data_IF_234469651620
#
_entry.id   IF_234469651620
#
_cell.length_a   1.000
_cell.length_b   1.000
_cell.length_c   1.000
_cell.angle_alpha   90.00
_cell.angle_beta   90.00
_cell.angle_gamma   90.00
#
_symmetry.space_group_name_H-M   'P 1'
#
loop_
_entity.id
_entity.type
_entity.pdbx_description
1 polymer ?
#
# COMPACT_ATOMS: atom_id res chain seq x y z
N UNK A 1 -2.26 16.70 -20.34
CA UNK A 1 -3.71 16.54 -19.93
C UNK A 1 -3.46 16.32 -18.29
N UNK A 2 -3.43 17.64 -17.49
CA UNK A 2 -3.47 17.33 -16.09
C UNK A 2 -4.67 16.33 -15.36
N UNK A 3 -4.30 15.34 -15.00
CA UNK A 3 -4.74 14.33 -14.09
C UNK A 3 -5.09 14.78 -12.77
N UNK A 4 -6.47 15.46 -12.59
CA UNK A 4 -6.49 15.93 -11.48
C UNK A 4 -6.44 15.35 -10.31
N UNK A 5 -5.21 15.89 -9.03
CA UNK A 5 -4.78 15.32 -7.82
C UNK A 5 -5.89 14.86 -6.91
N UNK A 6 -5.88 13.32 -7.60
CA UNK A 6 -6.90 12.55 -5.94
C UNK A 6 -6.90 13.19 -5.07
N UNK A 7 -7.35 13.42 -3.88
CA UNK A 7 -7.18 13.39 -2.36
C UNK A 7 -6.02 12.65 -2.30
N UNK A 8 -5.36 13.43 -1.52
CA UNK A 8 -4.15 12.50 -0.54
C UNK A 8 -4.75 11.99 0.53
N UNK A 9 -3.98 10.65 0.17
CA UNK A 9 -4.46 9.62 1.54
C UNK A 9 -4.20 9.86 2.49
N UNK A 10 -5.74 9.70 3.09
CA UNK A 10 -5.72 10.57 4.54
C UNK A 10 -5.04 9.49 5.88
N UNK A 11 -5.31 9.99 6.47
CA UNK A 11 -3.88 9.27 8.16
C UNK A 11 -4.89 8.07 8.43
N UNK A 12 -6.12 7.97 8.56
CA UNK A 12 -6.75 7.01 8.36
C UNK A 12 -6.35 5.49 7.43
N UNK A 13 -6.48 6.16 6.36
CA UNK A 13 -6.11 5.53 5.03
C UNK A 13 -4.90 4.75 5.21
N UNK A 14 -3.93 5.64 5.71
CA UNK A 14 -2.43 5.66 5.82
C UNK A 14 -2.34 4.40 7.11
N UNK A 15 -2.97 4.19 8.21
CA UNK A 15 -2.80 3.89 9.17
C UNK A 15 -3.39 2.16 8.51
N UNK A 16 -4.70 2.31 7.85
CA UNK A 16 -4.83 0.85 7.39
C UNK A 16 -3.80 0.42 6.29
N UNK A 17 -3.23 0.94 5.56
CA UNK A 17 -1.87 0.80 4.77
C UNK A 17 -0.80 0.18 6.10
N UNK A 18 -0.66 0.76 6.35
CA UNK A 18 0.56 0.05 7.79
C UNK A 18 0.21 -1.00 8.41
N UNK A 19 -0.86 -1.37 9.31
CA UNK A 19 -1.35 -2.32 9.67
C UNK A 19 -1.64 -3.77 8.78
N UNK A 20 -1.83 -3.65 7.90
CA UNK A 20 -2.61 -4.28 6.93
C UNK A 20 -0.88 -4.65 6.10
N UNK A 21 -0.28 -3.89 5.93
CA UNK A 21 0.67 -4.78 4.87
C UNK A 21 2.00 -5.25 5.68
N UNK A 22 1.85 -4.51 7.46
CA UNK A 22 2.66 -5.34 8.14
C UNK A 22 2.72 -7.04 8.12
N UNK A 23 1.51 -7.14 8.76
CA UNK A 23 1.71 -8.96 8.87
C UNK A 23 1.83 -9.37 7.80
N UNK A 24 1.54 -9.14 6.48
CA UNK A 24 1.32 -9.50 5.00
C UNK A 24 3.02 -9.25 4.28
N UNK A 25 3.61 -8.84 5.34
CA UNK A 25 5.56 -8.04 4.60
C UNK A 25 6.37 -9.39 4.20
N UNK A 26 6.14 -10.76 4.89
CA UNK A 26 6.72 -12.04 4.05
C UNK A 26 6.01 -11.91 3.08
N UNK A 27 5.05 -12.13 2.72
CA UNK A 27 4.51 -12.41 1.30
C UNK A 27 4.56 -11.42 0.18
N UNK A 28 4.38 -10.09 0.54
CA UNK A 28 4.28 -8.74 -0.21
C UNK A 28 5.52 -8.75 -0.52
N UNK A 29 6.60 -9.06 -0.02
CA UNK A 29 8.06 -8.52 -0.28
C UNK A 29 9.09 -9.41 0.22
N UNK A 30 8.50 -10.78 0.23
CA UNK A 30 9.23 -12.08 0.38
C UNK A 30 9.59 -12.59 -1.08
N UNK A 31 10.62 -13.49 -1.52
CA UNK A 31 11.23 -13.97 -2.72
C UNK A 31 9.90 -14.40 -2.98
N UNK A 32 10.21 -14.95 -4.37
CA UNK A 32 9.03 -15.67 -5.30
C UNK A 32 9.74 -17.06 -4.90
N UNK A 33 8.75 -18.00 -4.62
CA UNK A 33 9.26 -19.66 -4.15
C UNK A 33 7.93 -20.47 -4.19
N UNK A 34 7.86 -21.45 -3.81
CA UNK A 34 6.71 -22.66 -3.86
C UNK A 34 6.22 -22.42 -2.84
N UNK A 35 4.86 -20.83 -3.07
CA UNK A 35 3.93 -20.63 -2.68
C UNK A 35 4.00 -19.01 -2.11
N UNK A 36 4.84 -18.57 -2.93
CA UNK A 36 4.76 -16.71 -3.25
C UNK A 36 4.88 -16.56 -4.61
N UNK A 37 4.07 -16.07 -5.51
CA UNK A 37 4.01 -16.03 -6.93
C UNK A 37 3.53 -14.98 -6.72
N UNK A 38 3.70 -13.72 -8.23
CA UNK A 38 3.30 -12.95 -8.26
C UNK A 38 1.64 -12.79 -8.22
N UNK A 39 1.15 -13.73 -8.71
CA UNK A 39 -0.70 -13.78 -8.12
C UNK A 39 -1.14 -13.34 -6.88
N UNK A 40 -0.38 -14.33 -5.53
CA UNK A 40 -0.70 -14.30 -4.51
C UNK A 40 0.57 -12.73 -3.95
N UNK A 41 0.99 -12.22 -4.41
CA UNK A 41 1.40 -10.77 -4.25
C UNK A 41 0.41 -9.53 -4.53
N UNK A 42 -0.28 -9.97 -5.87
CA UNK A 42 -1.22 -9.06 -6.57
C UNK A 42 -2.35 -8.85 -5.27
N UNK A 43 -3.09 -10.44 -4.93
CA UNK A 43 -4.18 -11.30 -4.95
C UNK A 43 -3.75 -10.25 -3.05
N UNK A 44 -2.65 -10.61 -2.27
CA UNK A 44 -2.72 -9.53 -1.08
C UNK A 44 -2.65 -8.00 -0.65
N UNK A 45 -2.01 -7.60 -1.91
CA UNK A 45 -2.35 -5.72 -2.31
C UNK A 45 -3.30 -5.45 -2.70
N UNK A 46 -4.28 -6.54 -3.33
CA UNK A 46 -5.92 -5.91 -3.68
C UNK A 46 -6.68 -6.16 -2.26
N UNK A 47 -6.57 -7.09 -1.19
CA UNK A 47 -7.00 -7.13 -0.09
C UNK A 47 -6.39 -5.83 0.47
N UNK A 48 -5.41 -5.55 0.91
CA UNK A 48 -4.75 -4.31 1.47
C UNK A 48 -5.69 -2.95 0.78
N UNK A 49 -5.83 -3.02 -0.88
CA UNK A 49 -6.69 -1.83 -0.86
C UNK A 49 -7.79 -1.97 -1.00
N UNK A 50 -8.53 -3.16 -0.35
CA UNK A 50 -10.25 -3.36 -0.28
C UNK A 50 -10.54 -2.65 0.84
N UNK A 51 -9.27 -2.97 1.90
CA UNK A 51 -9.33 -2.50 3.55
C UNK A 51 -8.89 -1.08 3.36
N UNK A 52 -8.74 -0.40 2.55
CA UNK A 52 -8.35 1.30 1.97
C UNK A 52 -9.57 1.56 1.99
N UNK A 53 -9.83 1.29 0.68
CA UNK A 53 -11.25 1.85 -0.05
C UNK A 53 -12.21 1.86 0.58
N UNK A 54 -12.36 0.44 1.89
CA UNK A 54 -13.36 0.47 2.81
C UNK A 54 -13.41 1.78 4.00
N UNK A 55 -12.29 2.59 3.99
CA UNK A 55 -12.43 3.79 4.84
C UNK A 55 -12.35 5.02 4.42
N UNK A 56 -11.71 4.74 2.88
CA UNK A 56 -11.62 6.14 2.02
C UNK A 56 -12.60 6.41 1.29
N UNK A 57 -12.95 7.63 1.25
CA UNK A 57 -14.16 8.25 0.22
C UNK A 57 -13.96 8.27 -1.32
N UNK A 58 -12.70 7.95 -2.15
CA UNK A 58 -12.43 7.40 -3.00
C UNK A 58 -11.65 5.88 -3.14
N UNK A 59 -12.11 5.34 -4.53
CA UNK A 59 -11.70 4.14 -4.73
C UNK A 59 -10.29 4.58 -5.53
N UNK A 60 -9.49 3.51 -4.78
CA UNK A 60 -8.17 3.29 -5.25
C UNK A 60 -7.57 2.25 -5.69
N UNK A 61 -6.73 1.98 -6.70
CA UNK A 61 -6.18 0.84 -6.84
C UNK A 61 -5.25 -0.14 -6.19
N UNK A 62 -4.61 -1.30 -6.07
CA UNK A 62 -3.72 -1.36 -5.49
C UNK A 62 -2.22 -1.20 -6.14
N UNK A 63 -2.02 -0.86 -7.12
CA UNK A 63 -1.02 0.07 -7.79
C UNK A 63 -1.00 1.38 -6.85
N UNK A 64 -1.77 1.89 -7.10
CA UNK A 64 -2.22 3.27 -6.13
C UNK A 64 -1.05 3.04 -4.85
N UNK A 65 -1.73 1.84 -4.05
CA UNK A 65 -1.70 1.51 -2.52
C UNK A 65 -0.20 1.35 -2.92
N UNK A 66 0.16 0.70 -3.19
CA UNK A 66 1.79 0.09 -3.31
C UNK A 66 2.89 0.75 -3.44
N UNK A 67 2.13 2.44 -4.35
CA UNK A 67 2.78 3.33 -4.70
C UNK A 67 3.48 4.23 -3.21
N UNK A 68 1.81 4.36 -2.67
CA UNK A 68 1.93 5.34 -1.54
C UNK A 68 2.66 4.50 -0.48
N UNK A 69 2.62 3.37 0.06
CA UNK A 69 3.99 2.28 0.77
C UNK A 69 5.27 2.90 0.43
N UNK A 70 5.34 2.60 -1.01
CA UNK A 70 6.72 3.07 -1.27
C UNK A 70 7.12 4.37 -0.95
N UNK A 71 6.67 5.19 -0.99
CA UNK A 71 6.53 6.77 -0.86
C UNK A 71 6.59 7.01 0.92
N UNK A 72 5.50 6.22 1.39
CA UNK A 72 5.94 6.39 3.05
C UNK A 72 7.29 6.10 3.60
N UNK A 73 7.60 5.00 3.22
CA UNK A 73 8.60 4.06 3.35
C UNK A 73 10.14 5.28 3.27
N UNK A 74 10.21 6.09 2.27
CA UNK A 74 11.11 6.78 1.86
C UNK A 74 10.76 8.29 2.40
N UNK A 75 9.71 8.44 2.80
CA UNK A 75 9.33 9.70 3.71
C UNK A 75 9.61 9.76 5.23
N UNK A 76 9.51 8.38 5.47
CA UNK A 76 9.94 7.84 7.18
C UNK A 76 11.47 7.77 7.10
N UNK A 77 12.18 7.34 6.45
CA UNK A 77 13.58 7.58 5.86
C UNK A 77 13.91 9.05 6.30
N UNK A 78 13.70 10.13 5.38
CA UNK A 78 13.78 10.91 5.35
C UNK A 78 13.29 12.22 6.41
N UNK A 79 12.88 11.81 7.17
CA UNK A 79 12.10 12.01 8.42
C UNK A 79 12.99 11.63 9.61
N UNK A 80 13.25 10.14 9.43
CA UNK A 80 14.87 9.67 11.03
C UNK A 80 15.79 10.05 9.77
N UNK A 81 16.38 10.82 9.20
CA UNK A 81 17.85 11.23 9.05
C UNK A 81 18.19 12.70 8.64
N UNK A 82 17.34 13.54 9.64
CA UNK A 82 17.23 15.22 9.89
C UNK A 82 17.03 15.16 11.21
#
# INVERSE_FOLDING_TARGET
>A
MNKGKKRNVTESELEIVVNDVEPRREILFGTLSAGINMKRKRNEWERVCEAVNAVGSEQRTHIQVKKKWSDLKVEVKRRVYI
#
